data_IF_469631887963
#
_entry.id   IF_469631887963
#
_cell.length_a   1.000
_cell.length_b   1.000
_cell.length_c   1.000
_cell.angle_alpha   90.00
_cell.angle_beta   90.00
_cell.angle_gamma   90.00
#
_symmetry.space_group_name_H-M   'P 1'
#
loop_
_entity.id
_entity.type
_entity.pdbx_description
1 polymer ?
#
# COMPACT_ATOMS: atom_id res chain seq x y z
N UNK A 1 15.81 13.41 3.14
CA UNK A 1 15.31 12.38 4.25
C UNK A 1 15.53 13.39 5.50
N UNK A 2 16.29 14.40 5.21
CA UNK A 2 16.91 15.13 6.25
C UNK A 2 15.71 16.77 7.22
N UNK A 3 15.38 16.76 5.44
CA UNK A 3 14.30 18.18 5.96
C UNK A 3 13.11 17.75 6.94
N UNK A 4 12.48 16.60 6.56
CA UNK A 4 11.31 15.99 7.29
C UNK A 4 11.91 15.65 8.81
N UNK A 5 12.62 14.93 8.58
CA UNK A 5 12.90 14.53 10.21
C UNK A 5 13.50 15.85 11.14
N UNK A 6 14.47 16.67 10.46
CA UNK A 6 14.66 18.17 10.98
C UNK A 6 13.00 18.62 11.41
N UNK A 7 11.68 18.65 10.54
CA UNK A 7 10.91 19.61 11.04
C UNK A 7 10.57 18.38 12.10
N UNK A 8 10.20 17.87 12.15
CA UNK A 8 10.18 16.32 13.40
C UNK A 8 10.58 16.31 14.14
N UNK A 9 11.87 16.80 14.34
CA UNK A 9 12.48 17.30 15.92
C UNK A 9 12.30 18.16 16.43
N UNK A 10 12.69 19.30 15.48
CA UNK A 10 12.56 20.70 15.79
C UNK A 10 11.24 20.60 16.74
N UNK A 11 10.45 19.86 16.38
CA UNK A 11 8.78 20.31 16.87
C UNK A 11 8.12 19.11 17.91
N UNK A 12 8.47 17.69 18.00
CA UNK A 12 8.42 16.53 18.71
C UNK A 12 9.58 17.24 19.53
N UNK A 13 8.93 17.94 20.65
CA UNK A 13 9.91 18.71 21.82
C UNK A 13 11.45 17.62 22.28
N UNK A 14 12.24 17.97 22.19
CA UNK A 14 13.72 16.83 22.86
C UNK A 14 13.18 16.14 24.13
N UNK A 15 12.61 14.96 23.49
CA UNK A 15 12.20 13.59 24.51
C UNK A 15 12.86 12.73 24.25
N UNK A 16 13.97 12.98 24.13
CA UNK A 16 15.12 11.71 23.67
C UNK A 16 15.82 11.37 25.21
N UNK A 17 15.86 10.41 25.86
CA UNK A 17 16.36 9.04 26.05
C UNK A 17 17.87 9.44 26.59
N UNK A 18 18.02 10.29 27.71
CA UNK A 18 19.26 10.60 28.53
C UNK A 18 19.45 9.27 29.70
N UNK A 19 18.46 8.17 29.21
CA UNK A 19 18.39 7.19 30.39
C UNK A 19 18.56 5.86 30.03
N UNK A 20 18.76 5.83 28.98
CA UNK A 20 18.39 4.12 28.55
C UNK A 20 20.04 3.93 28.15
N UNK A 21 21.10 2.66 29.17
CA UNK A 21 22.36 2.98 29.29
C UNK A 21 22.35 1.84 27.69
N UNK A 22 23.98 2.04 28.02
CA UNK A 22 24.52 1.18 26.41
C UNK A 22 23.93 -0.14 26.66
N UNK A 23 23.19 -0.47 25.40
CA UNK A 23 22.39 -1.97 24.94
C UNK A 23 23.24 -3.07 24.73
N UNK A 24 23.57 -3.70 25.11
CA UNK A 24 24.56 -5.43 25.30
C UNK A 24 23.42 -6.42 25.16
N UNK A 25 23.95 -6.91 24.05
CA UNK A 25 23.65 -8.34 23.41
C UNK A 25 23.92 -9.80 24.20
N UNK A 26 23.32 -10.69 24.16
CA UNK A 26 23.48 -11.76 24.45
C UNK A 26 24.21 -12.71 23.69
N UNK A 27 25.08 -11.85 22.86
CA UNK A 27 25.78 -13.03 21.92
C UNK A 27 27.48 -12.29 22.00
N UNK A 28 27.39 -11.08 22.52
CA UNK A 28 28.85 -10.59 22.58
C UNK A 28 29.88 -11.51 23.22
N UNK A 29 30.28 -12.42 22.76
CA UNK A 29 31.52 -13.21 23.19
C UNK A 29 32.73 -12.68 22.16
N UNK A 30 34.15 -12.12 23.15
CA UNK A 30 35.01 -11.69 22.46
C UNK A 30 35.75 -12.69 21.60
N UNK A 31 36.42 -11.92 20.28
CA UNK A 31 36.98 -13.43 19.07
C UNK A 31 38.76 -14.07 19.57
N UNK A 32 38.46 -15.00 19.42
CA UNK A 32 39.58 -16.47 19.25
C UNK A 32 39.93 -16.67 18.07
N UNK A 33 40.55 -16.55 17.85
CA UNK A 33 41.59 -17.36 16.37
C UNK A 33 41.91 -18.33 16.10
N UNK A 34 41.41 -19.09 14.80
CA UNK A 34 41.69 -20.26 13.92
C UNK A 34 41.83 -21.38 14.43
N UNK A 35 41.97 -22.42 13.43
CA UNK A 35 41.70 -22.63 11.79
C UNK A 35 41.23 -24.02 11.53
N UNK A 36 40.78 -23.75 9.83
CA UNK A 36 40.96 -25.16 8.73
C UNK A 36 40.54 -26.59 9.06
N UNK A 37 39.49 -26.64 8.38
CA UNK A 37 39.98 -28.47 7.70
C UNK A 37 38.39 -28.16 6.82
N UNK A 38 38.91 -28.85 5.27
CA UNK A 38 38.31 -28.77 4.12
C UNK A 38 37.26 -30.36 3.54
N UNK A 39 36.65 -30.14 3.09
CA UNK A 39 36.13 -31.23 1.87
C UNK A 39 34.98 -30.53 1.61
N UNK A 40 34.22 -31.15 0.30
CA UNK A 40 34.94 -31.61 -1.08
C UNK A 40 33.68 -30.74 -2.39
N UNK A 41 34.12 -31.01 -3.24
CA UNK A 41 33.16 -30.41 -4.72
C UNK A 41 32.39 -31.27 -5.32
N UNK A 42 31.27 -30.71 -5.34
CA UNK A 42 30.66 -31.32 -7.04
C UNK A 42 30.24 -30.36 -7.55
N UNK A 43 30.14 -30.33 -9.12
CA UNK A 43 30.04 -29.62 -10.47
C UNK A 43 29.51 -28.78 -11.45
N UNK A 44 29.49 -27.37 -11.33
CA UNK A 44 28.88 -26.39 -12.19
C UNK A 44 28.85 -27.38 -13.64
N UNK A 45 28.06 -26.98 -14.41
CA UNK A 45 27.78 -27.04 -15.90
C UNK A 45 26.58 -26.57 -15.86
N UNK A 46 26.05 -24.88 -16.53
CA UNK A 46 26.30 -24.14 -17.86
C UNK A 46 25.62 -23.67 -18.96
N UNK A 47 25.24 -22.54 -19.02
CA UNK A 47 24.42 -21.96 -19.60
C UNK A 47 24.11 -22.72 -20.93
N UNK A 48 22.51 -22.41 -21.06
CA UNK A 48 22.22 -21.88 -22.47
C UNK A 48 20.74 -21.91 -22.73
N UNK A 49 19.95 -20.52 -22.95
CA UNK A 49 18.53 -20.42 -23.25
C UNK A 49 17.81 -21.24 -24.54
N UNK A 50 16.80 -21.85 -24.48
CA UNK A 50 15.98 -21.75 -25.56
C UNK A 50 14.55 -21.23 -25.22
N UNK A 51 13.73 -20.34 -25.47
CA UNK A 51 12.32 -20.43 -25.42
C UNK A 51 11.68 -21.17 -25.93
N UNK A 52 12.10 -21.86 -26.74
CA UNK A 52 11.79 -23.04 -27.70
C UNK A 52 11.40 -23.88 -27.68
N UNK A 53 12.15 -24.59 -26.52
CA UNK A 53 11.27 -26.40 -26.38
C UNK A 53 10.94 -26.49 -25.36
N UNK A 54 10.18 -24.92 -24.48
CA UNK A 54 8.93 -25.61 -23.70
C UNK A 54 7.78 -25.29 -24.89
N UNK A 55 7.28 -24.66 -25.85
CA UNK A 55 6.49 -24.88 -27.16
C UNK A 55 5.97 -26.20 -27.55
N UNK A 56 7.46 -26.91 -27.88
CA UNK A 56 7.11 -28.52 -28.44
C UNK A 56 7.14 -29.28 -27.75
N UNK A 57 7.32 -28.80 -26.47
CA UNK A 57 7.13 -30.28 -25.10
C UNK A 57 5.31 -29.71 -24.79
N UNK A 58 5.18 -28.48 -24.57
CA UNK A 58 3.76 -28.26 -24.48
C UNK A 58 2.99 -28.88 -25.90
N UNK A 59 3.20 -28.93 -27.24
CA UNK A 59 2.64 -29.46 -27.93
C UNK A 59 2.74 -31.06 -27.92
N UNK A 60 3.55 -31.45 -27.84
CA UNK A 60 3.71 -32.91 -27.57
C UNK A 60 2.96 -33.26 -26.57
N UNK A 61 2.76 -32.77 -25.60
CA UNK A 61 2.10 -33.33 -24.57
C UNK A 61 0.48 -33.30 -24.76
N UNK A 62 0.22 -32.17 -25.54
CA UNK A 62 -1.18 -31.97 -25.50
C UNK A 62 -1.34 -33.07 -27.16
N UNK A 63 -0.64 -33.26 -28.19
CA UNK A 63 -0.94 -34.37 -28.39
C UNK A 63 -1.09 -35.70 -28.43
N UNK A 64 -0.46 -35.77 -27.43
CA UNK A 64 -0.35 -37.17 -26.40
C UNK A 64 -1.39 -37.46 -25.58
N UNK A 65 -1.94 -35.86 -24.85
CA UNK A 65 -3.50 -36.15 -24.48
C UNK A 65 -4.60 -36.50 -25.35
N UNK A 66 -4.19 -35.79 -26.36
CA UNK A 66 -5.45 -35.91 -27.24
C UNK A 66 -5.44 -37.39 -28.18
N UNK A 67 -4.38 -37.97 -28.28
CA UNK A 67 -4.39 -39.45 -28.60
C UNK A 67 -4.93 -40.33 -27.58
N UNK A 68 -4.70 -39.73 -26.02
CA UNK A 68 -5.18 -40.78 -25.09
C UNK A 68 -6.45 -40.96 -24.93
N UNK A 69 -7.41 -39.39 -25.12
CA UNK A 69 -8.59 -38.56 -25.36
C UNK A 69 -9.51 -39.95 -26.74
N UNK A 70 -8.73 -39.92 -27.66
CA UNK A 70 -9.06 -40.45 -28.68
C UNK A 70 -9.29 -42.02 -29.27
N UNK A 71 -8.16 -42.63 -27.82
CA UNK A 71 -7.70 -44.35 -28.20
C UNK A 71 -9.15 -44.91 -27.84
N UNK A 72 -10.33 -44.85 -27.37
CA UNK A 72 -11.36 -45.46 -26.84
C UNK A 72 -12.67 -44.61 -27.71
N UNK A 73 -12.49 -44.02 -28.74
CA UNK A 73 -13.63 -43.67 -29.35
C UNK A 73 -14.60 -44.85 -30.03
N UNK A 74 -14.98 -45.81 -28.63
CA UNK A 74 -16.31 -46.24 -28.50
C UNK A 74 -17.31 -45.28 -28.90
N UNK A 75 -17.50 -46.01 -30.51
CA UNK A 75 -18.90 -44.84 -31.41
C UNK A 75 -20.01 -44.54 -30.46
N UNK A 76 -19.76 -43.36 -30.13
CA UNK A 76 -21.26 -42.93 -28.79
C UNK A 76 -22.40 -43.26 -29.30
N UNK A 77 -23.41 -44.29 -28.71
CA UNK A 77 -24.30 -43.94 -29.07
C UNK A 77 -25.32 -42.97 -29.51
N UNK A 78 -26.19 -42.88 -30.68
CA UNK A 78 -27.23 -41.81 -30.52
C UNK A 78 -27.43 -41.22 -28.79
N UNK A 79 -28.22 -42.15 -27.85
CA UNK A 79 -28.41 -42.20 -27.09
C UNK A 79 -27.76 -41.33 -26.20
N UNK A 80 -26.47 -41.59 -25.73
CA UNK A 80 -25.20 -40.96 -24.93
C UNK A 80 -24.73 -39.51 -25.47
N UNK A 81 -25.14 -39.85 -26.92
CA UNK A 81 -24.49 -38.19 -27.88
C UNK A 81 -25.96 -37.36 -27.36
N UNK A 82 -26.82 -37.57 -27.24
CA UNK A 82 -27.90 -36.41 -26.65
C UNK A 82 -27.66 -36.36 -25.49
N UNK A 83 -27.45 -37.54 -24.30
CA UNK A 83 -27.41 -37.35 -22.78
C UNK A 83 -26.57 -35.96 -22.42
N UNK A 84 -25.36 -35.94 -23.33
CA UNK A 84 -23.86 -35.42 -23.07
C UNK A 84 -24.58 -33.56 -23.78
N UNK A 85 -25.45 -34.02 -24.76
CA UNK A 85 -25.83 -32.43 -25.30
C UNK A 85 -26.77 -31.64 -24.46
N UNK A 86 -27.44 -32.68 -23.47
CA UNK A 86 -28.27 -32.35 -22.93
C UNK A 86 -27.68 -31.29 -21.67
N UNK A 87 -26.64 -32.55 -20.76
CA UNK A 87 -26.00 -31.86 -20.01
C UNK A 87 -24.93 -30.88 -19.78
N UNK A 88 -24.41 -30.74 -21.09
CA UNK A 88 -23.53 -29.38 -21.75
C UNK A 88 -24.94 -28.36 -21.55
N UNK A 89 -25.92 -28.59 -21.78
CA UNK A 89 -26.57 -26.67 -22.56
C UNK A 89 -27.22 -26.62 -21.22
N UNK A 90 -27.53 -27.55 -20.15
CA UNK A 90 -27.82 -27.80 -18.63
C UNK A 90 -26.78 -26.66 -17.83
N UNK A 91 -25.44 -27.27 -17.99
CA UNK A 91 -24.47 -26.28 -17.18
C UNK A 91 -23.86 -25.42 -18.15
N UNK A 92 -24.28 -24.82 -19.07
CA UNK A 92 -24.38 -23.37 -19.98
C UNK A 92 -25.37 -22.72 -19.04
N UNK A 93 -26.79 -22.85 -19.31
CA UNK A 93 -27.51 -22.23 -18.45
C UNK A 93 -27.53 -22.01 -17.17
N UNK A 94 -27.01 -22.75 -16.31
CA UNK A 94 -26.32 -22.81 -15.07
C UNK A 94 -25.53 -21.87 -14.64
N UNK A 95 -24.28 -21.59 -15.79
CA UNK A 95 -23.58 -20.50 -15.83
C UNK A 95 -23.78 -19.02 -16.68
N UNK A 96 -24.71 -18.91 -17.19
CA UNK A 96 -25.25 -18.10 -17.62
C UNK A 96 -26.08 -17.35 -16.67
N UNK A 97 -27.18 -18.21 -15.87
CA UNK A 97 -27.57 -17.60 -14.65
C UNK A 97 -26.82 -16.91 -13.74
N UNK A 98 -25.73 -17.83 -13.22
CA UNK A 98 -24.72 -17.26 -12.78
C UNK A 98 -23.82 -16.08 -13.08
N UNK A 99 -23.85 -15.67 -14.28
CA UNK A 99 -23.13 -14.27 -14.85
C UNK A 99 -24.26 -13.29 -14.91
N UNK A 100 -25.40 -14.01 -14.96
CA UNK A 100 -26.84 -12.53 -14.49
C UNK A 100 -26.49 -12.85 -13.05
N UNK A 101 -26.31 -13.09 -12.57
CA UNK A 101 -26.52 -13.43 -11.19
C UNK A 101 -25.28 -12.22 -10.88
N UNK A 102 -24.15 -12.01 -11.63
CA UNK A 102 -22.74 -11.38 -11.17
C UNK A 102 -23.08 -9.82 -11.63
N UNK A 103 -23.77 -9.53 -12.92
CA UNK A 103 -24.15 -8.33 -13.75
C UNK A 103 -25.64 -7.62 -13.29
N UNK A 104 -26.22 -8.67 -12.65
CA UNK A 104 -27.42 -7.80 -11.84
C UNK A 104 -27.56 -7.28 -10.48
N UNK A 105 -26.40 -7.62 -9.75
CA UNK A 105 -26.84 -7.24 -8.58
C UNK A 105 -25.06 -6.02 -8.40
N UNK A 106 -25.98 -5.13 -7.82
CA UNK A 106 -24.78 -3.96 -7.02
C UNK A 106 -24.47 -4.47 -5.62
N UNK A 107 -23.34 -5.35 -6.21
CA UNK A 107 -23.25 -5.83 -4.36
C UNK A 107 -22.89 -4.11 -3.60
N UNK A 108 -24.18 -3.79 -3.40
CA UNK A 108 -24.01 -4.12 -1.31
C UNK A 108 -23.56 -4.51 -0.90
N UNK A 109 -22.51 -4.61 -0.54
CA UNK A 109 -22.01 -5.50 0.61
C UNK A 109 -22.76 -5.68 1.56
N UNK A 110 -23.53 -6.38 2.17
CA UNK A 110 -24.26 -6.61 3.43
C UNK A 110 -23.36 -6.93 4.17
N UNK A 111 -22.94 -5.89 5.21
CA UNK A 111 -22.05 -5.98 5.96
C UNK A 111 -22.58 -6.55 7.27
N UNK A 112 -22.83 -7.77 7.17
CA UNK A 112 -22.67 -9.26 8.53
C UNK A 112 -22.24 -7.88 9.81
N UNK A 113 -22.57 -7.25 10.22
CA UNK A 113 -22.73 -6.86 11.03
C UNK A 113 -22.36 -7.96 13.05
N UNK A 114 -21.32 -8.59 12.80
CA UNK A 114 -20.83 -9.29 13.69
C UNK A 114 -21.56 -8.68 15.52
N UNK A 115 -22.40 -8.47 16.45
CA UNK A 115 -23.04 -8.20 17.20
C UNK A 115 -21.69 -7.92 18.42
N UNK A 116 -20.97 -8.50 18.12
CA UNK A 116 -19.21 -8.30 18.90
C UNK A 116 -18.75 -6.87 18.40
N UNK A 117 -18.99 -6.02 17.47
CA UNK A 117 -18.27 -4.90 17.18
C UNK A 117 -18.73 -3.98 17.99
N UNK A 118 -20.08 -3.72 18.44
CA UNK A 118 -20.54 -2.63 19.53
C UNK A 118 -19.25 -2.19 20.78
N UNK A 119 -18.74 -2.95 21.09
CA UNK A 119 -18.18 -3.39 22.20
C UNK A 119 -16.28 -2.33 22.07
N UNK A 120 -16.05 -2.56 20.85
CA UNK A 120 -15.19 -1.14 20.90
C UNK A 120 -15.54 0.09 21.16
N UNK A 121 -15.66 0.37 22.28
CA UNK A 121 -15.54 1.95 22.69
C UNK A 121 -14.58 2.63 21.96
N UNK A 122 -14.79 3.15 20.89
CA UNK A 122 -14.15 4.18 19.96
C UNK A 122 -12.64 4.06 19.82
N UNK A 123 -12.33 3.78 18.67
CA UNK A 123 -10.88 3.30 18.46
C UNK A 123 -10.31 5.05 18.16
N UNK A 124 -9.39 4.97 19.44
CA UNK A 124 -8.63 6.47 19.02
C UNK A 124 -7.20 6.27 18.41
N UNK A 125 -6.50 7.47 17.78
CA UNK A 125 -4.89 7.77 17.09
C UNK A 125 -4.56 8.58 18.08
N UNK A 126 -3.03 8.48 18.37
CA UNK A 126 -2.00 9.42 18.64
C UNK A 126 -1.03 9.62 17.41
N UNK A 127 -0.62 11.14 17.36
CA UNK A 127 0.36 11.24 16.61
C UNK A 127 1.40 12.17 17.46
N UNK A 128 2.72 11.96 16.88
CA UNK A 128 3.69 12.32 17.42
C UNK A 128 3.91 14.07 17.18
N UNK A 129 3.79 14.34 15.67
CA UNK A 129 3.71 16.05 16.05
C UNK A 129 2.64 16.59 16.57
N UNK A 130 1.66 16.13 17.08
CA UNK A 130 0.43 16.79 18.14
C UNK A 130 0.86 16.54 19.64
N UNK A 131 1.61 15.61 19.70
CA UNK A 131 2.16 15.08 20.92
C UNK A 131 1.12 14.01 21.23
N UNK A 132 2.21 13.09 21.98
CA UNK A 132 1.60 11.32 21.95
C UNK A 132 0.31 11.52 22.99
N UNK A 133 0.21 12.37 23.93
CA UNK A 133 -0.68 12.85 25.23
C UNK A 133 -2.11 12.65 24.42
N UNK A 134 -2.27 13.52 23.47
CA UNK A 134 -3.55 14.02 23.19
C UNK A 134 -4.30 12.30 21.84
N UNK A 135 -5.04 11.99 22.57
CA UNK A 135 -6.00 11.05 21.90
C UNK A 135 -7.32 11.75 21.41
N UNK A 136 -7.52 11.29 19.47
CA UNK A 136 -8.38 11.85 18.90
C UNK A 136 -9.16 10.55 18.04
N UNK A 137 -10.44 10.38 17.60
CA UNK A 137 -11.07 9.69 16.42
C UNK A 137 -10.01 10.14 15.20
N UNK A 138 -10.04 9.33 14.20
CA UNK A 138 -9.15 9.53 13.08
C UNK A 138 -9.88 11.13 12.21
N UNK A 139 -11.31 10.97 11.74
CA UNK A 139 -11.36 12.03 11.74
C UNK A 139 -10.75 13.63 12.24
N UNK A 140 -10.88 13.65 13.73
CA UNK A 140 -10.65 14.67 14.38
C UNK A 140 -8.69 14.54 14.49
N UNK A 141 -8.44 13.52 14.70
CA UNK A 141 -6.63 14.41 14.22
C UNK A 141 -6.64 14.32 13.00
N UNK A 142 -7.60 14.08 12.31
CA UNK A 142 -6.77 14.83 10.83
C UNK A 142 -7.35 16.54 10.69
N UNK A 143 -8.58 17.00 11.67
CA UNK A 143 -8.72 18.47 11.15
C UNK A 143 -7.47 18.90 12.39
N UNK A 144 -7.13 18.75 13.52
CA UNK A 144 -6.61 18.84 14.24
C UNK A 144 -4.72 19.17 13.92
N UNK A 145 -4.17 17.80 13.21
CA UNK A 145 -3.22 17.40 12.36
C UNK A 145 -3.68 18.91 11.22
N UNK A 146 -4.45 19.14 10.59
CA UNK A 146 -4.57 20.21 9.54
C UNK A 146 -4.41 21.64 10.14
N UNK A 147 -5.45 22.04 11.14
CA UNK A 147 -4.67 23.20 11.96
C UNK A 147 -3.12 23.63 12.49
N UNK A 148 -2.95 22.20 12.71
CA UNK A 148 -1.19 22.36 13.12
C UNK A 148 -0.48 22.77 12.24
N UNK A 149 -0.69 21.73 10.85
CA UNK A 149 0.50 22.16 9.48
C UNK A 149 -0.21 23.55 9.41
N UNK A 150 -1.31 24.22 9.08
CA UNK A 150 -1.63 25.37 8.24
C UNK A 150 -0.78 26.42 9.27
N UNK A 151 -0.75 26.15 10.39
CA UNK A 151 -0.27 27.24 11.29
C UNK A 151 1.83 26.97 10.97
N UNK A 152 1.81 26.06 10.49
CA UNK A 152 3.48 26.29 10.43
C UNK A 152 3.65 26.27 8.81
N UNK A 153 3.04 26.74 7.98
CA UNK A 153 3.04 27.49 6.79
C UNK A 153 3.59 29.02 6.63
N UNK A 154 3.55 29.39 7.73
CA UNK A 154 4.46 30.16 7.81
C UNK A 154 6.10 30.44 8.32
N UNK A 155 6.60 29.45 8.55
CA UNK A 155 8.15 28.69 8.89
C UNK A 155 8.49 27.88 7.76
N UNK A 156 7.37 27.03 7.67
CA UNK A 156 8.16 26.08 6.41
C UNK A 156 6.99 25.71 5.40
N UNK A 157 6.65 26.58 5.14
CA UNK A 157 5.92 26.37 3.57
C UNK A 157 5.84 25.37 2.73
N UNK A 158 6.53 24.79 2.27
CA UNK A 158 7.06 24.01 1.27
C UNK A 158 6.64 22.78 2.29
N UNK A 159 6.93 22.45 3.28
CA UNK A 159 7.47 20.96 4.08
C UNK A 159 5.76 20.93 4.74
N UNK A 160 5.32 22.27 4.93
CA UNK A 160 3.74 22.02 5.66
C UNK A 160 3.15 22.12 5.01
N UNK A 161 2.90 22.49 3.27
CA UNK A 161 2.15 22.05 2.48
C UNK A 161 2.32 20.59 1.91
N UNK A 162 3.35 20.44 1.98
CA UNK A 162 3.32 19.37 1.19
C UNK A 162 2.63 17.75 2.56
N UNK A 163 3.28 17.71 3.76
CA UNK A 163 2.65 16.95 4.79
C UNK A 163 1.33 17.15 4.81
N UNK A 164 0.42 18.75 4.50
CA UNK A 164 -0.93 18.77 4.23
C UNK A 164 -1.22 17.65 2.98
N UNK A 165 -0.30 17.68 2.22
CA UNK A 165 -1.18 17.33 0.77
C UNK A 165 -0.60 15.65 0.91
N UNK A 166 0.15 15.38 1.32
CA UNK A 166 0.29 13.66 1.45
C UNK A 166 -0.46 13.05 2.87
N UNK A 167 -0.70 13.86 3.96
CA UNK A 167 -1.58 13.30 5.12
C UNK A 167 -3.24 13.35 4.71
N UNK A 168 -4.08 14.94 4.11
CA UNK A 168 -5.15 15.16 4.13
C UNK A 168 -6.23 14.49 2.80
N UNK A 169 -5.32 13.67 1.76
CA UNK A 169 -5.86 13.71 0.80
C UNK A 169 -6.26 11.74 0.23
N UNK A 170 -6.84 11.78 -0.61
CA UNK A 170 -6.74 10.11 -0.99
C UNK A 170 -5.78 10.07 -1.86
N UNK A 171 -5.15 8.74 -1.79
CA UNK A 171 -3.90 8.25 -2.44
C UNK A 171 -4.15 9.02 -4.04
N UNK A 172 -5.22 8.25 -4.76
CA UNK A 172 -5.33 8.33 -5.92
C UNK A 172 -5.25 9.77 -6.59
N UNK A 173 -6.26 10.79 -5.82
CA UNK A 173 -5.97 12.20 -5.93
C UNK A 173 -5.21 13.05 -5.49
N UNK A 174 -4.40 12.69 -4.33
CA UNK A 174 -2.90 13.06 -4.46
C UNK A 174 -1.69 12.86 -5.36
N UNK A 175 -1.98 11.71 -5.73
CA UNK A 175 -0.83 11.13 -6.62
C UNK A 175 -1.13 11.98 -8.29
N UNK A 176 -2.42 12.15 -8.75
CA UNK A 176 -2.41 13.07 -9.90
C UNK A 176 -2.06 14.43 -9.34
N UNK A 177 -2.56 14.89 -8.35
CA UNK A 177 -1.75 16.14 -7.93
C UNK A 177 -0.31 16.53 -8.36
N UNK A 178 0.23 15.45 -7.09
CA UNK A 178 1.98 15.87 -7.24
C UNK A 178 2.53 15.68 -8.32
N UNK A 179 2.03 14.86 -9.38
CA UNK A 179 2.13 14.65 -10.55
C UNK A 179 2.31 16.02 -11.41
N UNK A 180 1.08 16.81 -11.41
CA UNK A 180 0.26 17.83 -11.93
C UNK A 180 1.51 19.36 -11.48
N UNK A 181 1.43 19.32 -10.45
CA UNK A 181 2.55 19.84 -9.05
C UNK A 181 3.88 19.94 -9.76
N UNK A 182 4.41 18.40 -9.64
CA UNK A 182 5.65 18.54 -10.15
C UNK A 182 6.12 19.12 -12.07
N UNK A 183 5.35 18.75 -12.58
CA UNK A 183 5.04 19.48 -13.86
C UNK A 183 4.82 21.54 -14.14
N UNK A 184 4.07 21.59 -13.11
CA UNK A 184 4.04 23.18 -13.26
C UNK A 184 5.94 23.74 -12.66
N UNK A 185 6.60 23.34 -11.11
CA UNK A 185 7.12 23.54 -10.67
C UNK A 185 8.69 23.43 -11.58
N UNK A 186 8.56 22.36 -12.46
CA UNK A 186 9.83 21.69 -13.55
C UNK A 186 9.81 22.71 -15.04
N UNK A 187 8.31 22.89 -15.41
CA UNK A 187 8.16 24.11 -16.33
C UNK A 187 9.13 25.44 -15.82
N UNK A 188 8.71 26.05 -14.84
CA UNK A 188 9.30 27.34 -14.51
C UNK A 188 10.39 27.33 -14.24
N UNK A 189 11.43 25.87 -13.66
CA UNK A 189 13.05 26.02 -13.43
C UNK A 189 13.37 25.93 -14.92
N UNK A 190 12.94 24.54 -15.52
CA UNK A 190 13.85 24.67 -16.75
C UNK A 190 13.55 26.02 -17.92
N UNK A 191 12.42 26.55 -17.97
CA UNK A 191 12.24 27.90 -18.75
C UNK A 191 11.73 29.29 -17.85
N UNK A 192 12.09 29.57 -16.80
CA UNK A 192 12.06 30.75 -16.51
C UNK A 192 11.65 31.95 -17.02
N UNK A 193 12.59 32.52 -18.33
CA UNK A 193 12.39 33.77 -19.02
C UNK A 193 10.75 33.63 -19.58
N UNK A 194 10.14 32.05 -20.44
CA UNK A 194 8.95 32.09 -20.58
C UNK A 194 7.69 32.48 -19.79
N UNK A 195 7.09 33.82 -19.98
CA UNK A 195 5.85 34.05 -19.29
C UNK A 195 4.78 32.94 -19.15
N UNK A 196 4.31 32.17 -20.22
CA UNK A 196 3.74 31.44 -20.65
C UNK A 196 4.12 29.91 -18.95
N UNK A 197 5.06 29.88 -18.84
CA UNK A 197 5.07 28.88 -17.82
C UNK A 197 4.65 29.66 -16.36
N UNK A 198 5.22 31.08 -16.29
CA UNK A 198 4.94 31.48 -14.88
C UNK A 198 3.70 31.75 -14.62
N UNK A 199 2.76 31.49 -15.75
CA UNK A 199 1.14 31.85 -15.35
C UNK A 199 0.23 30.73 -15.57
N UNK A 200 -0.39 30.25 -14.14
CA UNK A 200 -1.55 28.89 -14.26
C UNK A 200 -2.99 30.01 -13.99
N UNK A 201 -3.57 29.37 -14.77
CA UNK A 201 -4.91 29.74 -15.11
C UNK A 201 -5.70 28.46 -14.14
N UNK A 202 -6.38 29.72 -12.82
CA UNK A 202 -7.71 28.77 -12.24
C UNK A 202 -8.81 28.13 -12.79
N UNK A 203 -9.21 28.40 -14.11
CA UNK A 203 -10.33 27.86 -14.97
C UNK A 203 -9.52 26.68 -15.69
N UNK A 204 -8.48 26.31 -15.71
CA UNK A 204 -8.23 25.08 -16.30
C UNK A 204 -8.39 24.07 -16.24
N UNK A 205 -8.95 23.47 -16.65
CA UNK A 205 -9.58 21.64 -16.64
C UNK A 205 -8.79 20.58 -15.53
N UNK A 206 -7.21 20.94 -16.09
CA UNK A 206 -6.36 20.30 -15.28
C UNK A 206 -6.14 20.30 -14.15
N UNK A 207 -6.02 21.62 -13.77
CA UNK A 207 -6.05 22.38 -12.67
C UNK A 207 -7.34 22.08 -11.16
N UNK A 208 -8.26 22.14 -12.17
CA UNK A 208 -10.11 22.06 -11.80
C UNK A 208 -9.88 20.57 -11.30
N UNK A 209 -9.54 19.64 -11.74
CA UNK A 209 -9.78 18.51 -11.63
C UNK A 209 -8.43 17.83 -10.34
N UNK A 210 -7.42 18.02 -10.79
CA UNK A 210 -6.27 17.55 -10.28
C UNK A 210 -5.98 18.39 -9.34
N UNK A 211 -5.70 19.55 -9.13
CA UNK A 211 -5.10 20.27 -8.06
C UNK A 211 -5.73 21.25 -7.26
N UNK A 212 -7.04 21.67 -7.82
CA UNK A 212 -7.79 22.43 -6.83
C UNK A 212 -8.46 21.72 -5.97
N UNK A 213 -8.82 20.44 -6.14
CA UNK A 213 -9.67 20.18 -4.91
C UNK A 213 -8.79 19.24 -3.46
N UNK A 214 -7.49 19.18 -3.95
CA UNK A 214 -6.37 18.59 -3.08
C UNK A 214 -5.88 19.75 -2.20
N UNK A 215 -6.36 19.30 -0.59
CA UNK A 215 -5.99 20.43 0.35
C UNK A 215 -4.47 20.17 0.62
N UNK A 216 -4.34 21.69 0.52
CA UNK A 216 -2.29 21.93 0.52
C UNK A 216 -1.60 22.10 -0.93
N UNK A 217 -2.48 21.92 -1.86
CA UNK A 217 -2.15 22.22 -3.02
C UNK A 217 -1.19 23.56 -3.61
N UNK A 218 -2.83 24.02 -3.21
CA UNK A 218 -2.51 25.83 -3.16
C UNK A 218 -1.65 26.25 -2.20
N UNK A 219 -1.73 25.93 -1.04
CA UNK A 219 -1.15 26.29 -0.05
C UNK A 219 0.85 25.76 -0.34
N UNK A 220 0.87 25.03 -1.25
CA UNK A 220 2.51 24.55 -1.86
C UNK A 220 2.41 25.59 -3.14
N UNK A 221 1.72 26.08 -3.99
CA UNK A 221 2.05 26.99 -4.97
C UNK A 221 2.61 28.07 -4.54
N UNK A 222 1.59 28.89 -3.63
CA UNK A 222 1.87 30.09 -2.78
C UNK A 222 3.59 29.86 -2.27
N UNK A 223 3.74 28.53 -1.47
CA UNK A 223 4.91 28.79 -0.77
C UNK A 223 6.37 28.65 -2.13
N UNK A 224 6.04 27.98 -3.38
CA UNK A 224 7.16 28.27 -4.16
C UNK A 224 7.08 29.54 -4.69
N UNK A 225 6.14 30.38 -4.39
CA UNK A 225 5.93 31.90 -4.66
C UNK A 225 5.41 32.32 -6.20
N UNK A 226 4.51 30.98 -6.39
CA UNK A 226 2.88 31.71 -7.14
C UNK A 226 2.05 32.53 -6.40
N UNK A 227 1.45 33.74 -6.25
CA UNK A 227 0.29 34.48 -6.32
C UNK A 227 -0.85 34.93 -7.18
N UNK A 228 -1.83 34.65 -6.38
CA UNK A 228 -3.16 34.97 -6.96
C UNK A 228 -3.35 35.98 -7.33
N UNK A 229 -3.70 36.73 -8.51
CA UNK A 229 -3.91 37.60 -9.56
C UNK A 229 -4.94 37.37 -10.17
N UNK A 230 -6.09 38.55 -9.82
CA UNK A 230 -6.98 39.03 -10.63
C UNK A 230 -6.74 39.82 -11.44
N UNK A 231 -7.34 39.31 -13.18
CA UNK A 231 -7.04 40.03 -14.41
C UNK A 231 -8.14 40.19 -15.22
N UNK A 232 -8.37 41.39 -15.63
CA UNK A 232 -9.73 41.57 -16.41
C UNK A 232 -9.09 41.57 -18.24
N UNK A 233 -9.43 40.49 -18.48
CA UNK A 233 -8.66 40.34 -20.05
C UNK A 233 -9.41 41.31 -21.01
N UNK A 234 -10.62 41.94 -20.67
CA UNK A 234 -11.25 42.63 -22.18
C UNK A 234 -12.05 43.31 -20.83
N UNK A 235 -11.95 44.74 -21.60
CA UNK A 235 -13.21 45.61 -20.68
C UNK A 235 -14.84 45.28 -20.71
N UNK A 236 -15.46 44.65 -19.63
CA UNK A 236 -16.42 43.63 -19.95
C UNK A 236 -16.99 42.86 -18.92
N UNK A 237 -15.53 41.57 -19.03
CA UNK A 237 -15.56 40.75 -19.26
C UNK A 237 -15.14 40.10 -17.53
N UNK A 238 -16.05 39.49 -17.10
CA UNK A 238 -15.71 38.59 -15.56
C UNK A 238 -14.20 38.63 -14.91
N UNK A 239 -13.54 39.21 -14.29
CA UNK A 239 -12.21 38.77 -14.04
C UNK A 239 -11.90 37.40 -13.61
N UNK A 240 -10.95 36.96 -14.50
CA UNK A 240 -10.41 35.81 -14.30
C UNK A 240 -9.05 35.98 -13.22
N UNK A 241 -9.24 34.74 -12.66
CA UNK A 241 -7.89 34.44 -11.84
C UNK A 241 -7.07 33.19 -12.25
N UNK A 242 -6.03 33.79 -12.41
CA UNK A 242 -4.49 33.24 -12.31
C UNK A 242 -3.61 33.08 -10.85
N UNK A 243 -2.53 31.75 -10.90
CA UNK A 243 -1.21 32.02 -10.16
C UNK A 243 -0.60 32.17 -10.92
N UNK A 244 0.36 33.38 -10.54
CA UNK A 244 1.74 33.90 -11.54
C UNK A 244 2.92 33.78 -10.73
N UNK A 245 3.93 33.63 -11.01
CA UNK A 245 5.59 33.77 -10.37
C UNK A 245 5.96 34.84 -10.86
N UNK A 246 6.52 35.69 -9.96
CA UNK A 246 7.35 37.23 -10.42
C UNK A 246 8.81 36.38 -11.19
N UNK A 247 8.73 36.58 -11.90
CA UNK A 247 10.69 36.61 -12.68
C UNK A 247 11.74 36.33 -11.63
N UNK A 248 11.40 37.21 -10.76
CA UNK A 248 12.77 36.79 -9.21
C UNK A 248 12.37 35.76 -8.84
N UNK A 249 11.21 35.20 -8.48
CA UNK A 249 11.00 34.14 -7.85
C UNK A 249 10.82 32.94 -8.16
N UNK A 250 11.08 33.12 -9.90
CA UNK A 250 11.22 31.84 -10.77
C UNK A 250 12.80 31.50 -11.32
N UNK A 251 13.51 32.42 -11.19
CA UNK A 251 14.94 32.66 -11.29
C UNK A 251 15.46 31.70 -10.21
N UNK A 252 14.89 31.89 -8.69
CA UNK A 252 15.51 30.91 -7.63
C UNK A 252 15.18 29.83 -7.71
N UNK A 253 15.86 28.69 -8.47
CA UNK A 253 16.19 27.85 -8.68
C UNK A 253 16.23 26.71 -7.37
N UNK A 254 17.22 27.39 -6.66
CA UNK A 254 17.38 26.40 -5.41
C UNK A 254 15.92 26.22 -4.37
N UNK A 255 14.90 27.34 -4.71
CA UNK A 255 13.49 27.00 -3.81
C UNK A 255 12.49 26.42 -4.82
N UNK A 256 12.80 25.67 -6.35
CA UNK A 256 12.11 25.33 -6.83
C UNK A 256 12.58 23.75 -6.67
N UNK A 257 14.05 24.06 -6.85
CA UNK A 257 14.26 22.27 -6.60
C UNK A 257 14.29 21.98 -5.54
N UNK A 258 14.44 22.64 -4.47
CA UNK A 258 13.94 22.24 -2.79
C UNK A 258 12.56 21.73 -2.88
N UNK A 259 11.20 22.42 -3.67
CA UNK A 259 9.70 22.36 -3.67
C UNK A 259 9.95 20.44 -4.17
N UNK A 260 10.16 20.54 -5.44
CA UNK A 260 10.46 19.65 -6.30
C UNK A 260 10.95 18.14 -5.14
N UNK A 261 12.40 18.42 -4.82
CA UNK A 261 12.91 17.17 -3.40
C UNK A 261 11.62 16.90 -2.71
N UNK A 262 11.03 17.94 -1.97
CA UNK A 262 10.09 17.55 -1.07
C UNK A 262 8.56 17.19 -2.28
N UNK A 263 8.42 17.13 -2.67
CA UNK A 263 7.12 16.15 -3.93
C UNK A 263 8.11 15.08 -3.82
N UNK A 264 9.01 14.89 -3.84
CA UNK A 264 9.54 13.33 -4.47
C UNK A 264 9.67 12.71 -2.93
N UNK A 265 9.92 13.18 -2.22
CA UNK A 265 10.30 12.28 -0.43
C UNK A 265 9.07 12.52 -0.03
N UNK A 266 7.88 13.33 0.08
CA UNK A 266 6.84 13.43 0.50
C UNK A 266 6.19 12.38 1.06
N UNK A 267 5.72 11.90 2.55
CA UNK A 267 5.27 11.11 2.94
C UNK A 267 4.30 11.63 4.08
N UNK A 268 3.12 10.61 3.86
CA UNK A 268 2.11 10.75 5.04
C UNK A 268 2.74 10.80 6.33
N UNK A 269 1.56 12.11 7.18
CA UNK A 269 2.21 11.81 8.87
C UNK A 269 1.55 10.20 9.45
N UNK A 270 2.52 9.52 9.98
CA UNK A 270 1.97 8.26 10.48
C UNK A 270 0.83 8.57 11.76
N UNK A 271 -0.38 8.00 11.28
CA UNK A 271 -1.11 8.11 12.70
C UNK A 271 -0.92 6.69 13.66
N UNK A 272 -0.63 6.61 14.67
CA UNK A 272 -0.23 5.74 15.33
C UNK A 272 -1.67 5.29 16.44
N UNK A 273 -1.99 3.90 16.17
CA UNK A 273 -3.49 3.24 17.01
C UNK A 273 -3.21 3.60 18.36
N UNK A 274 -3.67 4.14 19.47
CA UNK A 274 -4.03 4.29 20.73
C UNK A 274 -4.42 2.79 21.24
N UNK A 275 -3.41 2.35 22.29
CA UNK A 275 -3.52 0.96 22.67
C UNK A 275 -3.74 1.66 24.10
N UNK A 276 -5.17 1.54 24.85
CA UNK A 276 -5.25 1.59 26.24
C UNK A 276 -4.84 0.32 27.14
N UNK A 277 -3.82 1.02 27.69
CA UNK A 277 -3.34 0.25 28.93
C UNK A 277 -3.91 -0.73 29.61
N UNK A 278 -5.52 -0.13 29.72
CA UNK A 278 -6.36 -1.09 30.85
C UNK A 278 -6.94 -2.54 30.18
N UNK A 279 -7.02 -2.60 28.33
CA UNK A 279 -7.42 -3.71 27.92
C UNK A 279 -5.96 -4.67 28.17
N UNK A 280 -4.69 -4.82 28.26
CA UNK A 280 -3.76 -5.88 28.69
C UNK A 280 -3.68 -6.28 29.88
N UNK A 281 -4.29 -5.68 30.77
CA UNK A 281 -4.66 -6.27 32.15
C UNK A 281 -5.83 -7.04 32.63
N UNK A 282 -7.01 -6.99 31.89
CA UNK A 282 -8.01 -7.66 31.22
C UNK A 282 -7.85 -8.68 31.11
N UNK A 283 -6.80 -9.17 29.92
CA UNK A 283 -6.88 -10.77 29.18
C UNK A 283 -5.56 -11.57 30.60
N UNK A 284 -6.27 -11.43 31.49
CA UNK A 284 -5.42 -12.94 32.25
C UNK A 284 -6.25 -14.19 31.61
N UNK A 285 -5.91 -14.95 31.28
CA UNK A 285 -6.50 -16.55 30.57
C UNK A 285 -6.58 -16.74 32.09
N UNK A 286 -8.13 -17.08 31.95
CA UNK A 286 -8.59 -17.02 33.05
C UNK A 286 -8.53 -18.99 33.55
N UNK A 287 -7.64 -19.85 34.08
CA UNK A 287 -7.46 -20.62 34.39
C UNK A 287 -8.14 -21.17 35.12
N UNK A 288 -9.58 -22.02 34.15
CA UNK A 288 -10.59 -22.12 34.55
C UNK A 288 -11.26 -23.34 33.03
N UNK A 289 -10.77 -23.94 32.44
CA UNK A 289 -11.13 -24.95 31.43
C UNK A 289 -9.90 -26.11 31.29
N UNK A 290 -10.05 -26.91 31.92
CA UNK A 290 -9.06 -28.14 31.96
C UNK A 290 -8.75 -28.72 33.36
N UNK A 291 -9.88 -29.12 34.15
CA UNK A 291 -9.61 -29.68 35.13
C UNK A 291 -11.03 -30.28 35.15
N UNK A 292 -11.17 -31.93 34.44
CA UNK A 292 -11.97 -33.18 34.91
C UNK A 292 -11.84 -33.99 33.42
N UNK A 293 -11.03 -35.42 33.72
CA UNK A 293 -11.04 -36.37 32.93
C UNK A 293 -11.59 -36.34 31.51
N UNK A 294 -10.55 -36.52 30.81
CA UNK A 294 -10.33 -38.32 30.22
C UNK A 294 -9.40 -38.72 29.98
N UNK A 295 -8.39 -39.57 30.89
CA UNK A 295 -7.03 -39.82 31.04
C UNK A 295 -7.63 -41.52 29.89
N UNK A 296 -7.34 -41.62 28.86
CA UNK A 296 -6.79 -43.13 27.78
C UNK A 296 -6.16 -43.07 27.13
N UNK A 297 -4.89 -44.07 27.02
CA UNK A 297 -3.94 -44.24 26.32
C UNK A 297 -2.86 -43.11 25.16
N UNK A 298 -1.74 -42.64 26.21
CA UNK A 298 -0.54 -43.51 25.54
C UNK A 298 0.24 -44.99 25.71
N UNK A 299 -0.23 -45.45 24.45
CA UNK A 299 0.27 -46.73 23.98
C UNK A 299 0.84 -47.28 22.58
N UNK A 300 1.34 -46.66 21.61
CA UNK A 300 3.23 -47.49 21.54
C UNK A 300 2.54 -48.49 20.56
N UNK A 301 3.38 -48.07 19.25
CA UNK A 301 3.55 -49.02 17.96
C UNK A 301 2.87 -48.70 16.69
N UNK A 302 4.45 -47.63 16.32
CA UNK A 302 4.01 -47.85 14.65
C UNK A 302 4.44 -49.37 13.86
N UNK A 303 3.28 -50.12 13.68
CA UNK A 303 3.50 -51.37 12.34
C UNK A 303 1.69 -51.96 11.77
N UNK A 304 2.22 -51.20 10.42
CA UNK A 304 0.98 -52.00 10.04
C UNK A 304 1.78 -51.27 8.58
N UNK A 305 2.15 -52.21 7.57
CA UNK A 305 1.79 -53.75 7.14
C UNK A 305 2.57 -53.86 5.85
N UNK A 306 2.69 -55.34 5.46
CA UNK A 306 2.83 -56.16 4.17
C UNK A 306 3.90 -56.80 3.91
N UNK A 307 3.87 -58.16 4.28
CA UNK A 307 2.87 -59.43 3.21
C UNK A 307 4.05 -60.28 2.82
N UNK A 308 4.63 -61.28 3.23
CA UNK A 308 4.44 -61.73 1.58
C UNK A 308 6.22 -62.95 1.65
N UNK A 309 5.77 -64.29 2.50
CA UNK A 309 6.63 -65.34 1.76
C UNK A 309 7.07 -66.31 3.38
N UNK A 310 7.17 -67.07 3.21
CA UNK A 310 6.63 -69.07 2.44
C UNK A 310 7.38 -69.81 3.55
N UNK A 311 6.62 -70.88 4.05
CA UNK A 311 6.88 -71.97 3.65
C UNK A 311 7.69 -72.37 4.62
N UNK A 312 7.55 -73.66 6.03
CA UNK A 312 7.69 -74.93 5.62
C UNK A 312 9.57 -75.26 5.76
N UNK A 313 10.25 -76.44 6.39
CA UNK A 313 9.53 -77.78 7.38
C UNK A 313 10.67 -77.87 8.02
N UNK A 314 10.47 -79.10 9.14
CA UNK A 314 11.21 -79.52 9.88
C UNK A 314 12.64 -79.81 9.92
#
# INVERSE_FOLDING_TARGET
MDRFKKFFEKKAGKKSFKNCGVGHRLSDEPPSKMPIANVGKMQKETNESPSVQRITTADIAAQAAFKRMNLGSRQESSTQRAIRLQALRELEKERDLQEQSITGSKHECEVREFEHCNMLEEIYFTCDLLGSDKKFTESEMKRSLESFLRSQLRSDGIVASVLILFSLNATDKRQQAVETLKKYVTNVMENPSVAKYRRIRLDNHIFQERVAPVKGSRDFLEACGFEECSEVVTEGDEPRKFLVISEEKANDASKLLDALEALNEGQPVPLKLHRNPVWALVFQPSNRFLKNNICFLVSFVSKRLVLGSSMRFT
#
